data_IF_896719446936
#
_entry.id   IF_896719446936
#
_cell.length_a   1.000
_cell.length_b   1.000
_cell.length_c   1.000
_cell.angle_alpha   90.00
_cell.angle_beta   90.00
_cell.angle_gamma   90.00
#
_symmetry.space_group_name_H-M   'P 1'
#
loop_
_entity.id
_entity.type
_entity.pdbx_description
1 polymer ?
#
# COMPACT_ATOMS: atom_id res chain seq x y z
N UNK A 1 -43.22 -11.60 -25.87
CA UNK A 1 -43.55 -11.18 -24.37
C UNK A 1 -41.68 -11.64 -24.05
N UNK A 2 -41.07 -12.10 -24.74
CA UNK A 2 -39.51 -12.40 -24.11
C UNK A 2 -38.82 -11.13 -24.58
N UNK A 3 -39.03 -10.24 -25.94
CA UNK A 3 -38.35 -8.71 -26.03
C UNK A 3 -38.31 -7.58 -25.17
N UNK A 4 -39.68 -7.87 -24.62
CA UNK A 4 -39.98 -6.57 -23.99
C UNK A 4 -39.04 -6.55 -22.22
N UNK A 5 -38.94 -8.25 -21.77
CA UNK A 5 -38.32 -8.57 -20.70
C UNK A 5 -37.06 -8.13 -20.86
N UNK A 6 -36.69 -8.58 -22.53
CA UNK A 6 -35.03 -8.46 -22.70
C UNK A 6 -34.64 -7.11 -22.18
N UNK A 7 -35.53 -6.07 -22.84
CA UNK A 7 -35.49 -4.12 -23.21
C UNK A 7 -35.18 -3.89 -21.56
N UNK A 8 -36.31 -4.22 -20.59
CA UNK A 8 -36.09 -4.36 -19.11
C UNK A 8 -34.89 -4.11 -18.07
N UNK A 9 -34.80 -5.59 -18.63
CA UNK A 9 -33.65 -6.44 -18.12
C UNK A 9 -31.92 -5.38 -18.41
N UNK A 10 -31.92 -5.10 -19.66
CA UNK A 10 -31.01 -4.12 -20.14
C UNK A 10 -30.87 -3.02 -19.48
N UNK A 11 -31.74 -2.19 -19.18
CA UNK A 11 -32.37 -1.03 -18.85
C UNK A 11 -32.03 -1.06 -17.68
N UNK A 12 -32.40 -2.01 -16.49
CA UNK A 12 -31.94 -2.21 -15.18
C UNK A 12 -30.69 -2.68 -15.32
N UNK A 13 -29.83 -3.03 -16.09
CA UNK A 13 -28.42 -3.16 -15.55
C UNK A 13 -27.58 -2.14 -16.22
N UNK A 14 -28.01 -1.23 -17.25
CA UNK A 14 -27.69 -0.63 -17.29
C UNK A 14 -27.71 1.12 -16.20
N UNK A 15 -28.93 0.77 -15.38
CA UNK A 15 -29.02 1.71 -13.97
C UNK A 15 -28.24 1.48 -12.72
N UNK A 16 -27.92 -0.01 -12.89
CA UNK A 16 -27.15 -0.35 -11.52
C UNK A 16 -25.78 0.01 -12.10
N UNK A 17 -25.09 -0.08 -13.23
CA UNK A 17 -24.55 0.37 -14.15
C UNK A 17 -23.88 1.76 -13.98
N UNK A 18 -24.80 2.79 -13.74
CA UNK A 18 -24.85 3.93 -14.14
C UNK A 18 -24.51 4.38 -11.81
N UNK A 19 -25.58 3.93 -11.54
CA UNK A 19 -25.83 3.61 -10.08
C UNK A 19 -23.97 3.56 -9.68
N UNK A 20 -23.33 2.49 -9.70
CA UNK A 20 -22.30 2.13 -8.90
C UNK A 20 -21.00 2.61 -9.45
N UNK A 21 -20.99 2.89 -10.95
CA UNK A 21 -19.96 4.25 -11.57
C UNK A 21 -20.12 5.57 -10.93
N UNK A 22 -21.00 6.04 -10.45
CA UNK A 22 -21.57 7.26 -9.64
C UNK A 22 -20.64 7.14 -8.30
N UNK A 23 -21.09 6.31 -7.73
CA UNK A 23 -21.12 5.81 -6.23
C UNK A 23 -19.49 5.75 -6.33
N UNK A 24 -18.48 5.38 -7.31
CA UNK A 24 -17.59 5.00 -6.57
C UNK A 24 -16.67 6.53 -7.32
N UNK A 25 -17.18 7.01 -8.73
CA UNK A 25 -16.72 8.44 -8.90
C UNK A 25 -16.78 9.53 -7.05
N UNK A 26 -18.36 9.16 -6.72
CA UNK A 26 -18.12 10.60 -5.15
C UNK A 26 -17.18 10.09 -4.25
N UNK A 27 -16.67 8.80 -4.37
CA UNK A 27 -16.05 8.12 -3.29
C UNK A 27 -14.88 8.39 -3.47
N UNK A 28 -13.87 8.63 -4.68
CA UNK A 28 -12.98 8.84 -5.23
C UNK A 28 -12.71 10.58 -4.77
N UNK A 29 -13.79 11.58 -5.27
CA UNK A 29 -13.86 12.79 -5.16
C UNK A 29 -13.81 13.28 -3.71
N UNK A 30 -14.50 12.60 -2.74
CA UNK A 30 -14.77 12.20 -1.29
C UNK A 30 -12.95 12.30 -0.92
N UNK A 31 -12.14 11.51 -1.31
CA UNK A 31 -10.37 10.63 -0.79
C UNK A 31 -9.68 12.15 -1.13
N UNK A 32 -9.79 12.39 -2.44
CA UNK A 32 -9.14 13.34 -3.25
C UNK A 32 -9.20 14.71 -2.25
N UNK A 33 -10.55 15.53 -1.88
CA UNK A 33 -10.95 16.49 -1.52
C UNK A 33 -10.70 16.66 0.07
N UNK A 34 -10.81 15.70 0.58
CA UNK A 34 -10.32 15.42 1.70
C UNK A 34 -9.48 16.22 2.51
N UNK A 35 -10.00 16.84 3.47
CA UNK A 35 -8.81 17.50 4.28
C UNK A 35 -8.42 17.37 6.01
N UNK A 36 -7.51 16.27 6.30
CA UNK A 36 -6.84 16.03 7.27
C UNK A 36 -7.31 17.35 8.41
N UNK A 37 -7.17 16.64 9.25
CA UNK A 37 -7.11 18.11 10.80
C UNK A 37 -5.36 18.51 10.98
N UNK A 38 -5.45 20.04 11.10
CA UNK A 38 -4.06 20.80 10.74
C UNK A 38 -3.47 19.98 12.11
N UNK A 39 -3.52 19.33 12.85
CA UNK A 39 -3.45 18.63 13.97
C UNK A 39 -2.30 17.50 13.61
N UNK A 40 -2.50 16.97 12.42
CA UNK A 40 -1.65 16.10 12.16
C UNK A 40 -0.82 16.04 11.75
N UNK A 41 -0.67 17.68 10.43
CA UNK A 41 0.81 17.97 10.01
C UNK A 41 1.55 18.37 11.16
N UNK A 42 1.31 19.32 12.38
CA UNK A 42 1.86 19.46 13.27
C UNK A 42 2.27 18.61 14.09
N UNK A 43 1.68 17.42 14.47
CA UNK A 43 2.34 16.08 14.94
C UNK A 43 3.15 15.31 13.92
N UNK A 44 3.14 15.52 12.88
CA UNK A 44 4.27 14.77 11.80
C UNK A 44 5.51 15.81 11.78
N UNK A 45 5.17 17.28 11.80
CA UNK A 45 6.27 17.82 11.88
C UNK A 45 7.10 18.28 13.25
N UNK A 46 6.62 17.40 14.61
CA UNK A 46 7.13 17.33 15.82
C UNK A 46 7.82 16.21 15.42
N UNK A 47 7.18 15.05 15.19
CA UNK A 47 7.81 13.59 14.93
C UNK A 47 9.42 13.96 13.85
N UNK A 48 8.85 14.08 12.53
CA UNK A 48 10.08 14.36 11.91
C UNK A 48 10.57 15.75 11.72
N UNK A 49 11.02 16.29 12.52
CA UNK A 49 11.79 17.54 12.15
C UNK A 49 12.20 18.13 11.15
N UNK A 50 12.74 17.38 10.43
CA UNK A 50 13.77 17.68 8.96
C UNK A 50 12.42 17.83 7.63
N UNK A 51 10.98 17.45 7.92
CA UNK A 51 9.96 17.97 7.32
C UNK A 51 9.81 19.09 7.14
N UNK A 52 9.80 19.87 5.62
CA UNK A 52 8.72 20.69 6.06
C UNK A 52 7.65 20.84 5.07
N UNK A 53 7.02 21.61 5.31
CA UNK A 53 5.45 21.88 4.79
C UNK A 53 4.98 21.26 3.35
N UNK A 54 5.71 21.32 2.14
CA UNK A 54 5.45 20.43 1.38
C UNK A 54 5.59 19.09 1.32
N UNK A 55 6.83 18.75 2.30
CA UNK A 55 6.73 17.16 2.56
C UNK A 55 6.07 16.83 2.74
N UNK A 56 5.49 17.26 4.43
CA UNK A 56 4.41 17.07 5.13
C UNK A 56 2.80 17.14 4.08
N UNK A 57 2.76 17.70 2.94
CA UNK A 57 1.54 17.91 1.91
C UNK A 57 1.60 16.63 1.47
N UNK A 58 3.01 16.24 1.01
CA UNK A 58 3.02 15.61 0.25
C UNK A 58 2.68 13.73 1.23
N UNK A 59 3.09 13.44 2.12
CA UNK A 59 2.96 12.28 3.49
C UNK A 59 1.49 12.43 3.08
N UNK A 60 0.71 13.44 3.05
CA UNK A 60 -0.52 13.83 3.54
C UNK A 60 -1.51 13.16 2.09
N UNK A 61 -1.23 13.79 1.18
CA UNK A 61 -1.23 13.10 -0.52
C UNK A 61 -1.48 11.57 -0.55
N UNK A 62 -0.11 11.14 0.06
CA UNK A 62 0.10 9.85 -0.12
C UNK A 62 -0.66 8.85 0.81
N UNK A 63 -0.88 9.42 1.89
CA UNK A 63 -2.00 9.37 2.80
C UNK A 63 -3.43 8.69 2.01
N UNK A 64 -4.02 9.30 1.25
CA UNK A 64 -5.03 9.20 0.23
C UNK A 64 -4.44 8.27 -0.55
N UNK A 65 -3.40 7.99 -1.31
CA UNK A 65 -3.59 6.84 -2.33
C UNK A 65 -3.42 5.60 -1.25
N UNK A 66 -3.23 5.07 -0.23
CA UNK A 66 -3.25 4.03 0.48
C UNK A 66 -4.99 3.94 0.63
N UNK A 67 -5.72 5.07 1.39
CA UNK A 67 -7.28 5.04 1.17
C UNK A 67 -7.72 4.62 -0.24
N UNK A 68 -7.13 4.86 -1.03
CA UNK A 68 -8.01 4.73 -2.90
C UNK A 68 -7.39 3.18 -3.08
N UNK A 69 -5.89 2.24 -2.49
CA UNK A 69 -5.61 0.78 -2.85
C UNK A 69 -6.81 0.44 -1.64
N UNK A 70 -6.73 0.88 -0.51
CA UNK A 70 -7.69 0.06 0.12
C UNK A 70 -8.82 0.81 -0.12
N UNK A 71 -9.59 1.30 -0.83
CA UNK A 71 -11.04 0.99 -1.05
C UNK A 71 -11.37 -0.15 -1.74
N UNK A 72 -10.84 -1.11 -1.05
CA UNK A 72 -11.11 -2.16 -2.16
C UNK A 72 -11.79 -3.29 -1.54
N UNK A 73 -13.07 -3.36 -2.07
CA UNK A 73 -14.82 -4.10 -0.94
C UNK A 73 -14.62 -5.56 -0.66
N UNK A 74 -13.50 -6.55 -0.88
CA UNK A 74 -13.77 -7.74 -0.93
C UNK A 74 -12.72 -9.06 -0.16
N UNK A 75 -11.31 -8.84 -0.76
CA UNK A 75 -10.57 -10.12 -0.78
C UNK A 75 -9.19 -10.46 -0.58
N UNK A 76 -8.48 -8.73 0.10
CA UNK A 76 -7.20 -8.73 0.50
C UNK A 76 -6.54 -7.85 1.67
N UNK A 77 -5.93 -8.41 2.20
CA UNK A 77 -5.05 -7.44 3.38
C UNK A 77 -3.89 -6.67 2.53
N UNK A 78 -3.99 -5.07 2.99
CA UNK A 78 -3.42 -4.54 2.89
C UNK A 78 -2.52 -3.87 3.34
N UNK A 79 -1.42 -4.11 3.53
CA UNK A 79 -0.13 -3.58 4.81
C UNK A 79 -0.04 -2.07 4.20
N UNK A 80 0.49 -0.97 5.30
CA UNK A 80 1.20 0.26 4.90
C UNK A 80 2.68 0.01 4.40
N UNK A 81 3.41 -0.10 3.69
CA UNK A 81 4.64 0.16 3.04
C UNK A 81 5.31 1.48 3.10
N UNK A 82 5.25 2.02 4.38
CA UNK A 82 5.71 3.58 4.38
C UNK A 82 5.55 3.67 6.24
N UNK A 83 6.30 4.03 6.52
CA UNK A 83 6.36 4.50 8.14
C UNK A 83 6.34 6.05 8.45
N UNK A 84 6.54 7.03 7.63
CA UNK A 84 5.97 8.30 7.81
C UNK A 84 4.47 8.45 7.23
N UNK A 85 3.78 7.72 6.58
CA UNK A 85 2.13 7.26 6.14
C UNK A 85 1.78 7.01 7.46
N UNK A 86 2.35 5.91 7.64
CA UNK A 86 1.70 5.07 9.26
C UNK A 86 1.73 5.66 10.15
N UNK A 87 2.54 6.63 10.35
CA UNK A 87 2.62 7.40 11.77
C UNK A 87 1.59 8.37 11.15
N UNK A 88 1.38 8.97 9.75
CA UNK A 88 0.17 10.38 9.36
C UNK A 88 -1.41 9.30 9.85
N UNK A 89 -1.14 8.16 9.27
CA UNK A 89 -2.43 7.22 9.50
C UNK A 89 -2.88 6.83 11.61
N UNK A 90 -1.67 6.91 11.97
CA UNK A 90 -2.00 6.48 13.22
C UNK A 90 -2.55 7.53 13.47
N UNK A 91 -2.05 8.76 13.53
CA UNK A 91 -2.78 10.16 14.04
C UNK A 91 -4.20 10.63 13.62
N UNK A 92 -4.23 10.09 12.31
CA UNK A 92 -5.35 9.98 11.92
C UNK A 92 -7.01 9.71 12.68
N UNK A 93 -5.96 7.92 12.84
CA UNK A 93 -7.52 7.32 13.89
C UNK A 93 -7.49 7.53 15.43
N UNK A 94 -6.33 8.45 15.87
CA UNK A 94 -7.15 8.97 16.98
C UNK A 94 -8.60 10.42 16.98
N UNK A 95 -8.49 10.69 15.89
CA UNK A 95 -10.05 11.51 15.42
C UNK A 95 -11.33 10.49 15.59
N UNK A 96 -11.66 9.55 16.15
CA UNK A 96 -12.36 8.59 15.88
C UNK A 96 -13.39 8.95 15.49
N UNK A 97 -13.92 10.14 15.47
CA UNK A 97 -15.65 10.77 14.93
C UNK A 97 -15.40 10.79 13.73
N UNK A 98 -14.25 12.00 12.80
CA UNK A 98 -13.73 11.63 11.73
C UNK A 98 -13.15 11.16 10.84
N UNK A 99 -12.96 9.81 11.70
CA UNK A 99 -11.91 8.82 11.15
C UNK A 99 -12.97 7.65 10.47
N UNK A 100 -14.07 7.57 11.89
CA UNK A 100 -15.06 7.15 11.41
C UNK A 100 -16.33 7.26 9.88
N UNK A 101 -16.01 8.68 10.16
CA UNK A 101 -17.08 9.58 8.60
C UNK A 101 -16.10 9.28 7.71
N UNK A 102 -15.19 9.30 7.22
CA UNK A 102 -13.98 9.19 6.45
C UNK A 102 -14.92 7.67 6.19
N UNK A 103 -13.96 7.04 6.66
CA UNK A 103 -14.24 5.50 5.94
C UNK A 103 -15.63 5.09 5.80
N UNK A 104 -17.00 5.29 6.82
CA UNK A 104 -18.13 5.14 6.11
C UNK A 104 -18.12 6.04 4.23
N UNK A 105 -17.75 7.09 4.46
CA UNK A 105 -18.34 7.61 3.68
C UNK A 105 -17.22 7.92 1.94
N UNK A 106 -15.94 7.21 2.51
CA UNK A 106 -15.07 7.24 1.36
C UNK A 106 -14.62 5.86 0.59
N UNK A 107 -14.19 5.07 2.27
CA UNK A 107 -14.41 3.75 1.80
C UNK A 107 -15.82 2.77 1.76
N UNK A 108 -16.17 3.10 2.30
CA UNK A 108 -17.87 2.63 2.93
C UNK A 108 -17.87 1.50 4.13
N UNK A 109 -16.58 1.51 4.69
CA UNK A 109 -16.34 0.45 5.72
C UNK A 109 -15.19 0.62 6.50
N UNK A 110 -15.35 -0.01 7.50
CA UNK A 110 -14.27 0.30 8.73
C UNK A 110 -13.05 -0.14 8.64
N UNK A 111 -12.07 1.08 7.94
CA UNK A 111 -10.80 0.37 7.74
C UNK A 111 -9.76 0.46 9.34
N UNK A 112 -9.95 -1.58 9.46
CA UNK A 112 -9.00 -1.32 10.78
C UNK A 112 -7.59 -1.09 10.48
N UNK A 113 -6.39 -0.24 11.37
CA UNK A 113 -5.32 -0.31 11.70
C UNK A 113 -4.71 -2.10 12.13
N UNK A 114 -4.16 -2.58 11.55
CA UNK A 114 -3.55 -3.49 12.28
C UNK A 114 -2.31 -3.77 12.03
N UNK A 115 -1.01 -3.36 12.81
CA UNK A 115 0.26 -3.55 13.43
C UNK A 115 0.80 -4.90 12.42
N UNK A 116 1.86 -4.76 11.80
CA UNK A 116 2.95 -5.75 11.51
C UNK A 116 3.10 -6.93 12.43
N UNK A 117 3.18 -6.71 13.79
CA UNK A 117 3.35 -7.27 15.14
C UNK A 117 2.62 -7.98 15.15
N UNK A 118 1.30 -7.88 15.45
CA UNK A 118 -0.21 -8.30 15.22
C UNK A 118 -0.98 -9.00 14.58
N UNK A 119 -0.02 -9.07 12.90
CA UNK A 119 -0.96 -10.11 11.66
C UNK A 119 -0.46 -11.69 12.63
N UNK A 120 -1.22 -12.36 11.88
CA UNK A 120 -1.21 -13.83 11.96
C UNK A 120 -0.20 -14.66 11.41
N UNK A 121 0.45 -14.32 10.45
CA UNK A 121 1.36 -15.22 10.54
C UNK A 121 2.38 -14.44 9.60
N UNK A 122 3.86 -14.43 9.31
CA UNK A 122 4.95 -13.90 8.12
C UNK A 122 4.07 -14.13 6.56
N UNK A 123 3.61 -14.89 6.10
CA UNK A 123 2.65 -15.08 4.91
C UNK A 123 1.49 -14.15 4.95
N UNK A 124 0.86 -13.67 5.68
CA UNK A 124 0.05 -12.78 5.84
C UNK A 124 0.64 -11.62 5.37
N UNK A 125 1.39 -11.37 6.19
CA UNK A 125 2.02 -10.42 6.16
C UNK A 125 2.79 -9.68 4.60
N UNK A 126 3.20 -10.94 4.14
CA UNK A 126 3.99 -11.16 2.62
C UNK A 126 2.82 -10.66 1.55
N UNK A 127 1.69 -11.31 1.66
CA UNK A 127 0.85 -11.27 0.69
C UNK A 127 0.48 -9.78 0.94
N UNK A 128 -0.01 -9.15 2.42
CA UNK A 128 -0.46 -7.77 2.93
C UNK A 128 0.53 -6.86 1.49
N UNK A 129 1.45 -7.17 1.59
CA UNK A 129 2.07 -5.73 0.87
C UNK A 129 2.27 -6.21 -0.21
N UNK A 130 2.33 -7.89 -0.79
CA UNK A 130 2.30 -7.74 -2.60
C UNK A 130 0.73 -7.25 -3.16
N UNK A 131 -0.12 -7.46 -2.03
CA UNK A 131 -1.29 -6.50 -2.48
C UNK A 131 -1.25 -5.24 -2.43
N UNK A 132 -0.63 -4.43 -1.57
CA UNK A 132 -0.02 -2.75 -1.88
C UNK A 132 0.87 -2.71 -2.63
N UNK A 133 1.51 -3.35 -3.11
CA UNK A 133 2.69 -2.79 -4.21
C UNK A 133 1.38 -3.30 -5.73
N UNK A 134 0.93 -4.31 -6.11
CA UNK A 134 0.37 -4.72 -7.18
C UNK A 134 -0.54 -3.33 -7.53
N UNK A 135 -1.47 -3.29 -6.11
CA UNK A 135 -2.23 -2.15 -6.38
C UNK A 135 -1.80 -0.51 -6.50
N UNK A 136 -0.88 -0.26 -5.49
CA UNK A 136 -0.21 1.33 -6.03
C UNK A 136 0.83 1.20 -7.10
N UNK A 137 1.23 0.49 -7.94
CA UNK A 137 1.64 0.00 -9.47
C UNK A 137 1.00 0.17 -9.95
N UNK A 138 -0.42 -0.18 -10.26
CA UNK A 138 -1.88 -0.28 -11.22
C UNK A 138 -2.43 1.29 -11.13
N UNK A 139 -2.44 1.85 -9.80
CA UNK A 139 -2.57 3.47 -9.69
C UNK A 139 -1.92 4.32 -10.46
N UNK A 140 -0.34 3.54 -10.86
CA UNK A 140 0.18 4.66 -11.11
C UNK A 140 1.03 4.42 -12.38
N UNK A 141 0.17 3.51 -13.15
CA UNK A 141 0.30 3.03 -14.76
C UNK A 141 1.66 2.51 -14.55
N UNK A 142 2.26 1.56 -13.44
CA UNK A 142 3.43 1.00 -13.76
C UNK A 142 3.70 -0.57 -13.14
N UNK A 143 3.80 -1.33 -14.53
CA UNK A 143 3.99 -2.66 -14.00
C UNK A 143 4.52 -3.80 -13.56
N UNK A 144 3.85 -4.19 -12.34
CA UNK A 144 4.60 -4.97 -10.97
C UNK A 144 5.62 -5.88 -11.06
N UNK A 145 4.96 -6.30 -12.23
CA UNK A 145 6.59 -7.34 -12.68
C UNK A 145 7.89 -6.97 -13.11
N UNK A 146 7.71 -5.36 -14.17
CA UNK A 146 8.87 -5.30 -14.14
C UNK A 146 8.82 -3.52 -14.35
N UNK A 147 8.84 -3.21 -12.75
CA UNK A 147 8.46 -1.87 -12.50
C UNK A 147 9.63 -0.69 -13.51
N UNK A 148 9.30 0.18 -13.79
CA UNK A 148 9.80 1.27 -14.42
C UNK A 148 10.32 1.97 -13.34
N UNK A 149 9.35 2.56 -12.75
CA UNK A 149 9.43 3.40 -11.16
C UNK A 149 9.45 2.30 -9.91
N UNK A 150 9.57 3.29 -8.94
CA UNK A 150 8.65 2.33 -7.52
C UNK A 150 7.57 3.59 -7.70
N UNK A 151 6.17 2.75 -7.11
CA UNK A 151 5.36 3.35 -6.56
C UNK A 151 5.62 4.75 -5.43
N UNK A 152 4.98 5.54 -5.58
CA UNK A 152 4.96 7.01 -4.34
C UNK A 152 4.94 6.22 -3.29
N UNK A 153 3.77 5.43 -2.78
CA UNK A 153 3.68 4.65 -1.29
C UNK A 153 4.80 4.15 -1.02
N UNK A 154 5.51 3.39 -1.58
CA UNK A 154 6.86 2.78 -1.46
C UNK A 154 7.88 3.45 -1.45
N UNK A 155 8.06 4.61 -2.16
CA UNK A 155 9.01 5.62 -2.59
C UNK A 155 9.24 6.34 -1.51
N UNK A 156 8.58 6.53 -0.87
CA UNK A 156 8.29 8.17 0.11
C UNK A 156 9.42 8.19 1.07
N UNK A 157 8.99 7.00 1.78
CA UNK A 157 10.47 7.19 2.82
C UNK A 157 11.80 7.27 2.30
N UNK A 158 12.43 6.46 1.95
CA UNK A 158 13.60 6.80 0.93
C UNK A 158 13.35 8.37 0.57
N UNK A 159 12.79 8.84 -0.33
CA UNK A 159 12.17 10.22 -0.91
C UNK A 159 12.52 11.49 -0.15
N UNK A 160 11.98 11.27 1.23
CA UNK A 160 12.13 12.02 2.50
C UNK A 160 13.27 11.93 3.20
N UNK A 161 14.10 11.14 2.98
CA UNK A 161 15.27 10.46 4.66
C UNK A 161 14.68 9.98 5.43
N UNK A 162 13.76 9.45 5.46
CA UNK A 162 13.17 8.93 7.08
C UNK A 162 13.98 7.70 7.81
N UNK A 163 14.47 8.11 8.69
CA UNK A 163 15.59 7.31 9.60
C UNK A 163 15.33 5.98 9.55
N UNK A 164 13.62 5.92 10.20
CA UNK A 164 13.37 4.47 10.61
C UNK A 164 12.31 4.03 9.29
N UNK A 165 12.87 5.06 8.16
CA UNK A 165 11.96 4.38 7.00
C UNK A 165 11.94 3.31 6.18
N UNK A 166 11.30 2.65 5.48
CA UNK A 166 11.50 1.83 4.71
C UNK A 166 12.16 1.54 3.40
N UNK A 167 13.54 1.30 3.04
CA UNK A 167 14.42 1.46 1.30
C UNK A 167 13.72 0.33 0.32
N UNK A 168 13.17 0.52 -0.52
CA UNK A 168 12.90 -0.29 -1.66
C UNK A 168 13.92 -0.50 -3.03
N UNK A 169 14.60 -0.87 -3.04
CA UNK A 169 15.19 -1.48 -4.19
C UNK A 169 14.69 -2.20 -5.35
N UNK A 170 14.76 -1.71 -7.19
CA UNK A 170 14.66 -2.33 -7.91
C UNK A 170 16.27 -3.53 -8.69
N UNK A 171 16.70 -3.09 -8.27
CA UNK A 171 18.04 -3.93 -8.45
C UNK A 171 18.70 -4.76 -7.33
N UNK A 172 18.44 -5.48 -7.15
CA UNK A 172 19.10 -6.16 -6.14
C UNK A 172 20.63 -7.02 -6.23
N UNK A 173 20.69 -6.97 -7.27
CA UNK A 173 22.37 -7.62 -7.76
C UNK A 173 23.21 -6.60 -7.76
N UNK A 174 23.54 -5.60 -7.06
CA UNK A 174 24.48 -5.10 -7.18
C UNK A 174 24.96 -5.03 -5.71
N UNK A 175 26.04 -6.19 -5.15
CA UNK A 175 26.83 -6.25 -3.96
C UNK A 175 27.55 -4.77 -3.68
N UNK A 176 27.34 -3.60 -4.18
CA UNK A 176 27.86 -2.64 -4.40
C UNK A 176 27.84 -0.71 -3.40
N UNK A 177 26.43 -0.79 -3.50
CA UNK A 177 25.09 -0.06 -2.75
C UNK A 177 25.62 -0.19 -1.07
N UNK A 178 25.71 0.63 -0.31
CA UNK A 178 25.50 0.67 1.34
C UNK A 178 23.96 0.21 1.56
N UNK A 179 22.97 0.47 0.31
CA UNK A 179 21.57 0.70 0.40
C UNK A 179 21.42 -0.82 0.17
N UNK A 180 21.88 -1.82 -0.25
CA UNK A 180 21.95 -3.50 0.26
C UNK A 180 21.82 -4.46 1.50
N UNK A 181 22.41 -3.42 2.63
CA UNK A 181 22.19 -4.39 3.77
C UNK A 181 20.96 -3.43 4.52
N UNK A 182 20.40 -2.68 3.76
CA UNK A 182 19.03 -2.70 4.36
C UNK A 182 17.43 -1.95 3.73
N UNK A 183 17.82 -2.38 2.29
CA UNK A 183 16.48 -2.23 1.38
C UNK A 183 16.19 -3.63 1.17
N UNK A 184 14.39 -3.40 1.19
CA UNK A 184 13.19 -4.44 0.37
C UNK A 184 13.63 -4.37 -1.07
N UNK A 185 14.19 -5.91 -1.25
CA UNK A 185 14.14 -5.99 -3.04
C UNK A 185 12.49 -5.72 -3.23
N UNK A 186 12.57 -5.52 -4.48
CA UNK A 186 11.10 -5.47 -5.01
C UNK A 186 10.84 -6.72 -5.93
N UNK A 187 11.89 -7.68 -6.24
CA UNK A 187 11.77 -8.77 -7.08
C UNK A 187 11.60 -9.30 -6.00
N UNK A 188 11.73 -9.49 -4.73
CA UNK A 188 11.25 -10.52 -3.87
C UNK A 188 9.63 -10.26 -3.48
N UNK A 189 8.96 -9.15 -3.47
CA UNK A 189 7.42 -8.75 -3.35
C UNK A 189 6.75 -9.73 -4.38
N UNK A 190 7.20 -10.16 -5.01
CA UNK A 190 6.08 -10.97 -6.27
C UNK A 190 6.31 -12.31 -6.23
N UNK A 191 7.50 -12.86 -5.35
CA UNK A 191 7.70 -14.34 -5.64
C UNK A 191 6.82 -15.02 -4.34
N UNK A 192 6.17 -15.98 -5.16
CA UNK A 192 5.22 -16.76 -3.98
C UNK A 192 6.26 -17.62 -3.32
N UNK A 193 6.92 -18.04 -2.59
CA UNK A 193 7.36 -18.99 -2.24
C UNK A 193 6.66 -19.79 -1.24
N UNK A 194 5.65 -20.98 -2.15
CA UNK A 194 5.55 -22.08 -0.92
C UNK A 194 6.84 -22.68 -0.43
N UNK A 195 7.07 -23.09 0.49
CA UNK A 195 7.44 -23.92 1.03
C UNK A 195 8.77 -23.13 1.71
N UNK A 196 8.75 -23.11 2.93
CA UNK A 196 9.97 -23.53 4.21
C UNK A 196 11.53 -22.63 4.16
N UNK A 197 11.30 -21.43 4.02
CA UNK A 197 13.44 -21.36 4.69
C UNK A 197 13.07 -19.84 5.00
N UNK A 198 13.08 -19.94 6.67
CA UNK A 198 12.98 -18.69 7.35
C UNK A 198 13.80 -17.66 7.17
N UNK A 199 13.06 -16.56 6.51
CA UNK A 199 13.02 -14.94 6.81
C UNK A 199 12.00 -14.53 6.83
N UNK A 200 11.62 -14.54 8.54
CA UNK A 200 10.45 -14.00 9.14
C UNK A 200 10.52 -12.68 8.68
N UNK A 201 9.67 -12.56 8.73
CA UNK A 201 9.35 -10.51 8.29
C UNK A 201 9.56 -9.76 10.02
N UNK A 202 9.22 -10.62 11.04
CA UNK A 202 10.02 -10.44 12.33
C UNK A 202 11.43 -9.79 12.15
N UNK A 203 12.62 -10.53 11.48
CA UNK A 203 13.73 -10.36 11.53
C UNK A 203 13.93 -9.19 10.76
N UNK A 204 13.08 -8.51 10.53
CA UNK A 204 13.67 -6.92 9.62
C UNK A 204 13.45 -5.91 10.77
N UNK A 205 12.47 -5.80 11.48
CA UNK A 205 12.57 -4.70 12.52
C UNK A 205 12.79 -4.62 13.73
N UNK A 206 13.74 -6.01 13.90
CA UNK A 206 14.80 -5.79 15.19
C UNK A 206 15.68 -5.95 14.91
N UNK A 207 16.94 -4.68 14.58
CA UNK A 207 18.12 -4.23 14.14
C UNK A 207 19.42 -5.16 14.71
N UNK A 208 19.81 -4.84 13.26
CA UNK A 208 21.06 -5.97 13.48
C UNK A 208 21.65 -7.23 13.12
N UNK A 209 22.27 -7.16 11.87
CA UNK A 209 23.38 -8.25 11.07
C UNK A 209 22.94 -9.75 11.45
N UNK A 210 22.68 -10.46 10.35
CA UNK A 210 22.58 -11.46 9.72
C UNK A 210 23.30 -11.90 8.59
N UNK A 211 24.21 -12.50 8.21
CA UNK A 211 24.59 -13.28 6.82
C UNK A 211 23.87 -14.27 6.29
N UNK A 212 23.25 -14.36 5.59
CA UNK A 212 22.82 -15.62 5.06
C UNK A 212 22.11 -15.40 3.14
N UNK A 213 23.32 -16.35 2.47
CA UNK A 213 23.25 -15.96 1.08
C UNK A 213 21.69 -16.61 0.38
N UNK A 214 21.42 -15.90 -0.32
CA UNK A 214 20.26 -15.85 -1.22
C UNK A 214 20.52 -16.76 -2.83
N UNK A 215 20.25 -18.00 -2.90
CA UNK A 215 20.21 -18.92 -4.10
C UNK A 215 19.37 -18.22 -5.55
N UNK A 216 19.88 -17.85 -6.36
CA UNK A 216 19.67 -17.33 -7.67
C UNK A 216 18.34 -17.92 -8.22
N UNK A 217 17.22 -17.49 -8.21
CA UNK A 217 16.16 -17.81 -9.18
C UNK A 217 16.57 -18.38 -10.76
N UNK A 218 16.37 -19.43 -10.47
CA UNK A 218 16.48 -20.32 -11.86
C UNK A 218 15.15 -20.50 -12.58
N UNK A 219 15.15 -19.53 -13.72
CA UNK A 219 13.98 -19.92 -14.89
C UNK A 219 13.59 -21.87 -14.70
N UNK A 220 12.23 -22.09 -14.52
CA UNK A 220 11.91 -23.73 -15.07
C UNK A 220 11.64 -23.37 -16.30
N UNK A 221 12.37 -23.75 -17.95
CA UNK A 221 11.54 -23.95 -18.82
C UNK A 221 11.50 -25.36 -18.98
N UNK A 222 9.74 -25.41 -19.27
CA UNK A 222 9.56 -26.89 -19.80
C UNK A 222 10.09 -27.74 -20.70
N UNK A 223 10.63 -28.40 -21.53
CA UNK A 223 10.58 -29.50 -22.56
C UNK A 223 10.43 -30.89 -22.47
N UNK A 224 9.21 -31.26 -23.10
CA UNK A 224 8.93 -32.18 -23.87
C UNK A 224 8.00 -33.09 -23.02
#
# INVERSE_FOLDING_TARGET
MGIGIFFIALVSIFFVYMYRKGKINRRTEFINSYRFPMAIQRKLGEQYPGLNKKQIKQVLDTLKVFFHISNNRKKHSIAMPSQVVDFAWHEFILFTKNYQKFCSTGLGYFLHHTPTEAMASATQAQESIKNAWNLACVREGIDPKNPSKIPMLFAIDNELNIEDGFIYVKNCNSKSSSTYATGFCVNHINCSTGTSSGVSLSDVFESGNTDSGCSSCSSCGGGD
#
